data_IF_268489986167
#
_entry.id   IF_268489986167
#
_cell.length_a   1.000
_cell.length_b   1.000
_cell.length_c   1.000
_cell.angle_alpha   90.00
_cell.angle_beta   90.00
_cell.angle_gamma   90.00
#
_symmetry.space_group_name_H-M   'P 1'
#
loop_
_entity.id
_entity.type
_entity.pdbx_description
1 polymer ?
#
# COMPACT_ATOMS: atom_id res chain seq x y z
N UNK A 1 6.99 28.81 8.47
CA UNK A 1 5.89 27.54 8.74
C UNK A 1 6.61 26.94 6.92
N UNK A 2 7.28 25.89 7.31
CA UNK A 2 7.44 25.25 5.99
C UNK A 2 6.26 24.28 5.50
N UNK A 3 6.00 24.53 4.28
CA UNK A 3 4.88 23.74 4.15
C UNK A 3 4.99 22.45 3.89
N UNK A 4 4.57 21.47 4.87
CA UNK A 4 4.12 20.10 4.78
C UNK A 4 3.63 19.80 3.60
N UNK A 5 4.34 18.62 2.65
CA UNK A 5 3.25 18.29 1.85
C UNK A 5 3.61 16.61 1.65
N UNK A 6 2.22 15.99 1.21
CA UNK A 6 2.06 14.49 1.46
C UNK A 6 2.64 13.45 0.10
N UNK A 7 3.38 12.40 0.93
CA UNK A 7 3.70 11.62 -0.19
C UNK A 7 3.06 10.25 0.04
N UNK A 8 1.86 9.63 -0.80
CA UNK A 8 1.28 8.12 -0.80
C UNK A 8 2.38 7.13 -1.18
N UNK A 9 2.30 6.49 -0.81
CA UNK A 9 2.55 4.89 -1.19
C UNK A 9 1.88 3.84 -1.95
N UNK A 10 1.55 3.49 -2.95
CA UNK A 10 0.41 2.88 -3.30
C UNK A 10 0.84 1.45 -3.71
N UNK A 11 -0.11 0.13 -3.13
CA UNK A 11 0.30 -0.86 -3.58
C UNK A 11 -1.20 -1.83 -3.41
N UNK A 12 -1.40 -2.97 -4.22
CA UNK A 12 -3.23 -3.53 -4.56
C UNK A 12 -2.47 -5.12 -3.78
N UNK A 13 -3.62 -5.83 -3.96
CA UNK A 13 -3.93 -6.84 -3.15
C UNK A 13 -4.97 -7.86 -3.67
N UNK A 14 -5.08 -9.12 -4.83
CA UNK A 14 -5.87 -9.59 -5.52
C UNK A 14 -5.66 -9.38 -6.56
N UNK A 15 -6.54 -10.34 -7.79
CA UNK A 15 -5.96 -10.07 -8.93
C UNK A 15 -6.96 -9.20 -9.73
N UNK A 16 -6.94 -8.31 -11.09
CA UNK A 16 -7.10 -7.38 -11.22
C UNK A 16 -8.06 -8.07 -12.40
N UNK A 17 -9.12 -9.02 -12.11
CA UNK A 17 -10.19 -9.62 -12.88
C UNK A 17 -11.55 -9.30 -12.49
N UNK A 18 -12.46 -9.32 -13.86
CA UNK A 18 -13.72 -9.32 -13.15
C UNK A 18 -13.97 -9.96 -12.58
N UNK A 19 -15.03 -9.31 -11.14
CA UNK A 19 -15.47 -9.68 -9.83
C UNK A 19 -14.52 -10.45 -8.92
N UNK A 20 -13.47 -10.55 -9.29
CA UNK A 20 -12.15 -10.24 -8.12
C UNK A 20 -11.74 -9.26 -7.33
N UNK A 21 -12.13 -9.84 -5.73
CA UNK A 21 -12.06 -8.64 -5.05
C UNK A 21 -10.70 -8.40 -4.78
N UNK A 22 -10.51 -6.87 -5.02
CA UNK A 22 -8.90 -6.61 -5.37
C UNK A 22 -9.20 -5.31 -3.66
N UNK A 23 -7.86 -5.47 -3.26
CA UNK A 23 -8.37 -4.27 -1.98
C UNK A 23 -6.78 -3.56 -2.80
N UNK A 24 -7.30 -1.87 -2.42
CA UNK A 24 -5.83 -1.28 -2.35
C UNK A 24 -5.29 -0.80 -0.89
N UNK A 25 -4.19 -0.76 -0.77
CA UNK A 25 -3.40 -0.17 0.72
C UNK A 25 -2.43 1.79 0.07
N UNK A 26 -2.62 1.97 1.07
CA UNK A 26 -1.61 3.15 1.25
C UNK A 26 -1.07 3.14 2.40
N UNK A 27 0.30 4.11 2.47
CA UNK A 27 0.64 4.85 3.30
C UNK A 27 1.38 5.92 3.47
N UNK A 28 0.90 6.98 3.99
CA UNK A 28 0.85 8.22 3.58
C UNK A 28 1.65 8.55 4.65
N UNK A 29 2.50 9.54 4.32
CA UNK A 29 3.83 10.27 5.37
C UNK A 29 3.31 11.49 4.81
N UNK A 30 3.58 12.46 6.02
CA UNK A 30 3.49 14.07 5.65
C UNK A 30 5.31 13.80 5.61
N UNK A 31 5.75 14.91 4.83
CA UNK A 31 7.46 15.31 4.51
C UNK A 31 7.32 16.28 4.56
N UNK A 32 8.85 16.66 4.95
CA UNK A 32 9.33 18.15 4.85
C UNK A 32 10.56 18.09 4.12
N UNK A 33 10.86 19.52 3.47
CA UNK A 33 11.75 19.66 2.24
C UNK A 33 13.17 18.92 2.79
N UNK A 34 13.61 18.15 1.50
CA UNK A 34 14.86 16.70 2.29
C UNK A 34 14.75 15.64 2.19
N UNK A 35 13.67 15.27 2.57
CA UNK A 35 12.80 13.80 2.60
C UNK A 35 12.80 13.05 1.14
N UNK A 36 13.51 12.03 0.83
CA UNK A 36 13.14 11.67 -0.57
C UNK A 36 12.19 10.03 -0.44
N UNK A 37 11.55 10.05 -1.34
CA UNK A 37 10.36 9.22 -1.40
C UNK A 37 11.23 7.55 -0.77
N UNK A 38 12.37 7.73 -1.19
CA UNK A 38 12.92 6.01 -1.16
C UNK A 38 13.51 6.02 0.08
N UNK A 39 13.78 6.76 1.19
CA UNK A 39 14.29 6.64 2.52
C UNK A 39 12.77 6.46 3.51
N UNK A 40 11.31 7.16 2.87
CA UNK A 40 10.27 7.29 3.75
C UNK A 40 9.88 5.90 3.71
N UNK A 41 9.55 5.59 5.30
CA UNK A 41 9.26 4.12 5.88
C UNK A 41 10.71 2.91 6.36
N UNK A 42 11.56 3.48 5.97
CA UNK A 42 12.64 2.59 5.94
C UNK A 42 13.05 1.98 7.22
N UNK A 43 12.86 3.27 8.26
CA UNK A 43 13.35 2.41 9.68
C UNK A 43 12.08 1.54 10.27
N UNK A 44 11.10 1.92 9.72
CA UNK A 44 9.69 1.37 10.06
C UNK A 44 10.26 -0.22 9.31
N UNK A 45 10.30 -0.63 8.13
CA UNK A 45 10.34 -1.67 7.17
C UNK A 45 11.49 -2.29 7.92
N UNK A 46 12.73 -2.33 8.08
CA UNK A 46 13.64 -2.53 9.01
C UNK A 46 13.42 -3.06 10.44
N UNK A 47 12.73 -2.40 11.54
CA UNK A 47 12.51 -2.55 12.45
C UNK A 47 11.64 -3.61 11.84
N UNK A 48 10.27 -3.46 11.60
CA UNK A 48 9.29 -4.92 11.44
C UNK A 48 10.06 -6.18 10.61
N UNK A 49 11.20 -5.56 9.69
CA UNK A 49 12.30 -7.10 9.30
C UNK A 49 13.00 -7.93 10.55
N UNK A 50 13.51 -6.87 11.37
CA UNK A 50 14.08 -7.20 12.31
C UNK A 50 12.94 -8.13 13.64
N UNK A 51 12.11 -8.15 13.73
CA UNK A 51 11.27 -8.05 15.16
C UNK A 51 10.76 -9.52 14.22
N UNK A 52 10.46 -9.51 12.87
CA UNK A 52 9.78 -10.91 11.73
C UNK A 52 11.07 -11.55 11.64
N UNK A 53 12.35 -11.45 11.70
CA UNK A 53 13.26 -12.10 11.21
C UNK A 53 13.05 -12.46 9.65
N UNK A 54 12.90 -11.35 8.48
CA UNK A 54 12.38 -11.50 7.22
C UNK A 54 13.88 -10.98 6.93
N UNK A 55 14.34 -11.79 6.06
CA UNK A 55 15.41 -11.45 5.27
C UNK A 55 15.96 -10.77 4.49
N UNK A 56 14.12 -11.08 3.15
CA UNK A 56 14.01 -10.34 1.95
C UNK A 56 13.16 -8.94 2.16
N UNK A 57 12.42 -9.18 1.06
CA UNK A 57 11.57 -7.58 0.93
C UNK A 57 10.27 -7.81 1.73
N UNK A 58 10.12 -7.64 2.55
CA UNK A 58 8.68 -7.21 3.68
C UNK A 58 7.40 -7.61 2.79
N UNK A 59 6.66 -8.13 3.20
CA UNK A 59 5.43 -8.93 2.04
C UNK A 59 4.11 -9.62 3.15
N UNK A 60 3.26 -8.65 2.62
CA UNK A 60 1.82 -9.39 3.59
C UNK A 60 1.95 -10.73 4.05
N UNK A 61 2.18 -11.90 3.41
CA UNK A 61 2.30 -13.28 3.68
C UNK A 61 3.34 -13.52 4.50
N UNK A 62 4.48 -12.71 5.12
CA UNK A 62 5.78 -12.66 5.77
C UNK A 62 5.18 -12.53 7.01
N UNK A 63 4.68 -11.67 7.26
CA UNK A 63 4.23 -10.54 8.41
C UNK A 63 3.09 -11.90 9.22
N UNK A 64 1.90 -11.98 8.34
CA UNK A 64 0.97 -13.21 8.37
C UNK A 64 1.53 -14.36 8.86
N UNK A 65 2.61 -15.21 8.48
CA UNK A 65 3.16 -16.24 8.70
C UNK A 65 4.43 -16.01 10.30
N UNK A 66 4.74 -15.22 10.33
CA UNK A 66 5.50 -14.82 11.09
C UNK A 66 5.57 -13.66 12.79
N UNK A 67 4.36 -12.92 12.53
CA UNK A 67 4.00 -12.40 13.58
C UNK A 67 2.67 -11.86 14.01
N UNK A 68 2.36 -10.98 14.49
CA UNK A 68 0.97 -10.54 14.92
C UNK A 68 0.64 -9.35 13.94
N UNK A 69 -0.57 -9.60 13.27
CA UNK A 69 -0.72 -8.58 11.97
C UNK A 69 -0.91 -7.44 12.38
N UNK A 70 -2.27 -7.19 13.39
CA UNK A 70 -2.70 -6.18 14.45
C UNK A 70 -1.73 -5.62 14.53
N UNK A 71 -0.59 -5.84 15.29
CA UNK A 71 0.24 -5.20 15.90
C UNK A 71 1.18 -4.57 14.97
N UNK A 72 1.17 -5.74 13.81
CA UNK A 72 2.48 -4.35 12.95
C UNK A 72 1.88 -3.62 12.19
N UNK A 73 0.18 -3.72 11.94
CA UNK A 73 -0.62 -2.80 11.19
C UNK A 73 -0.52 -1.50 12.02
N UNK A 74 -0.85 -1.17 13.53
CA UNK A 74 -1.30 -0.58 14.52
C UNK A 74 0.05 0.05 14.87
N UNK A 75 1.66 -0.25 14.25
CA UNK A 75 3.07 0.16 14.42
C UNK A 75 3.02 1.27 13.24
N UNK A 76 2.12 0.48 11.75
CA UNK A 76 2.48 1.65 10.69
C UNK A 76 1.41 2.50 11.14
N UNK A 77 0.15 2.62 11.80
CA UNK A 77 -0.63 3.74 11.94
C UNK A 77 -0.02 4.74 12.95
N UNK A 78 1.05 4.14 13.75
CA UNK A 78 1.83 5.30 14.87
C UNK A 78 2.78 6.13 13.78
N UNK A 79 3.23 5.99 12.92
CA UNK A 79 4.32 6.58 11.92
C UNK A 79 3.98 7.18 10.84
N UNK A 80 2.24 6.82 9.98
CA UNK A 80 2.33 7.30 8.68
C UNK A 80 0.33 7.13 8.57
N UNK A 81 -0.16 7.84 8.36
CA UNK A 81 -1.85 7.91 7.67
C UNK A 81 -2.48 6.06 6.64
N UNK A 82 -2.67 5.69 6.79
CA UNK A 82 -3.44 4.64 6.48
C UNK A 82 -4.97 4.89 6.00
N UNK A 83 -4.52 4.45 4.39
CA UNK A 83 -5.76 4.59 3.52
C UNK A 83 -5.92 3.23 3.42
N UNK A 84 -7.18 3.06 2.49
CA UNK A 84 -7.23 1.50 2.20
C UNK A 84 -8.68 1.89 1.40
N UNK A 85 -9.36 0.53 0.50
CA UNK A 85 -10.33 0.00 0.19
C UNK A 85 -10.44 -0.79 -0.89
N UNK A 86 -11.83 -2.00 -0.34
CA UNK A 86 -11.62 -3.24 -1.43
C UNK A 86 -13.26 -3.03 -2.14
N UNK A 87 -12.92 -3.51 -3.19
CA UNK A 87 -13.92 -3.49 -4.42
C UNK A 87 -13.87 -4.86 -5.14
N UNK A 88 -15.03 -5.12 -5.63
CA UNK A 88 -14.84 -6.22 -6.66
C UNK A 88 -14.34 -5.63 -8.09
N UNK A 89 -13.01 -5.98 -8.66
CA UNK A 89 -12.70 -5.30 -9.62
C UNK A 89 -13.74 -5.68 -11.15
N UNK A 90 -14.05 -4.81 -11.44
CA UNK A 90 -15.44 -4.61 -12.65
C UNK A 90 -14.47 -3.87 -14.03
N UNK A 91 -14.35 -2.52 -13.57
CA UNK A 91 -13.37 -2.00 -15.18
C UNK A 91 -12.39 -1.37 -14.90
N UNK A 92 -11.17 -0.88 -15.84
CA UNK A 92 -10.15 0.12 -15.33
C UNK A 92 -10.61 0.81 -15.26
N UNK A 93 -11.48 2.15 -14.89
CA UNK A 93 -11.65 3.27 -14.70
C UNK A 93 -12.35 3.20 -12.87
N UNK A 94 -13.03 2.02 -12.69
CA UNK A 94 -13.58 1.55 -11.39
C UNK A 94 -12.29 1.61 -10.51
N UNK A 95 -11.27 0.92 -10.80
CA UNK A 95 -9.76 0.40 -10.15
C UNK A 95 -9.34 2.03 -10.15
N UNK A 96 -9.13 2.62 -11.63
CA UNK A 96 -8.55 4.32 -11.00
C UNK A 96 -9.23 5.21 -10.06
N UNK A 97 -10.31 5.20 -10.31
CA UNK A 97 -11.53 6.10 -9.25
C UNK A 97 -10.88 5.82 -7.56
N UNK A 98 -10.76 4.64 -7.47
CA UNK A 98 -10.41 4.06 -6.27
C UNK A 98 -8.89 4.64 -5.63
N UNK A 99 -8.38 4.37 -6.88
CA UNK A 99 -6.39 4.37 -6.95
C UNK A 99 -6.94 6.36 -6.65
N UNK A 100 -7.51 7.23 -7.16
CA UNK A 100 -7.30 8.53 -7.14
C UNK A 100 -7.87 9.16 -5.73
N UNK A 101 -8.76 8.36 -5.09
CA UNK A 101 -9.17 8.55 -4.11
C UNK A 101 -8.25 8.53 -2.81
N UNK A 102 -7.48 7.42 -3.08
CA UNK A 102 -6.13 6.91 -2.08
C UNK A 102 -5.14 7.81 -2.06
N UNK A 103 -4.96 8.31 -3.63
CA UNK A 103 -3.77 9.45 -3.93
C UNK A 103 -4.45 11.43 -3.24
N UNK A 104 -5.51 11.20 -2.88
CA UNK A 104 -6.46 12.66 -2.85
C UNK A 104 -5.22 13.24 -2.14
N UNK A 105 -4.86 14.27 -1.86
CA UNK A 105 -4.08 15.61 -1.41
C UNK A 105 -2.61 15.08 -1.57
N UNK A 106 -2.64 14.22 -2.10
CA UNK A 106 -0.86 13.97 -2.08
C UNK A 106 -0.14 14.87 -3.43
N UNK A 107 0.93 14.99 -2.71
CA UNK A 107 1.83 16.05 -3.57
C UNK A 107 2.81 15.38 -4.82
N UNK A 108 2.56 14.23 -4.02
CA UNK A 108 2.97 12.60 -4.80
C UNK A 108 2.53 11.50 -4.44
N UNK A 109 1.90 10.96 -5.76
CA UNK A 109 1.91 9.19 -5.62
C UNK A 109 3.40 8.53 -5.85
N UNK A 110 3.52 7.49 -4.61
CA UNK A 110 4.34 6.31 -5.22
C UNK A 110 3.65 4.91 -5.46
N UNK A 111 3.68 4.67 -6.76
CA UNK A 111 2.90 3.38 -7.33
C UNK A 111 4.34 2.26 -7.22
N UNK A 112 3.56 0.98 -7.04
CA UNK A 112 4.56 -0.33 -7.31
C UNK A 112 4.61 -0.17 -8.94
N UNK A 113 5.35 -0.59 -10.02
CA UNK A 113 5.54 -0.63 -11.19
C UNK A 113 4.33 -1.99 -11.69
N UNK A 114 3.90 -2.77 -10.92
CA UNK A 114 2.37 -3.58 -11.95
C UNK A 114 1.38 -3.03 -11.25
N UNK A 115 1.35 -1.56 -10.51
CA UNK A 115 -0.09 -1.42 -10.66
C UNK A 115 -1.02 -1.10 -11.04
N UNK A 116 -0.32 -0.21 -11.94
CA UNK A 116 -0.99 0.24 -13.57
C UNK A 116 -0.61 -0.75 -14.44
N UNK A 117 -2.15 -1.48 -15.23
CA UNK A 117 -2.14 -2.22 -16.28
C UNK A 117 -2.38 -1.33 -17.58
N UNK A 118 -1.49 -1.77 -18.97
CA UNK A 118 -1.76 -0.95 -20.02
C UNK A 118 -1.53 0.38 -19.70
N UNK A 119 -3.13 1.16 -20.63
CA UNK A 119 -2.75 2.76 -21.00
C UNK A 119 -3.75 3.54 -19.37
N UNK A 120 -3.34 2.94 -18.46
CA UNK A 120 -4.28 3.55 -17.23
C UNK A 120 -3.30 4.93 -16.95
N UNK A 121 -3.79 6.16 -17.17
CA UNK A 121 -3.27 7.10 -16.66
C UNK A 121 -3.50 7.85 -15.45
N UNK A 122 -3.39 8.14 -14.28
CA UNK A 122 -3.93 8.51 -13.43
C UNK A 122 -4.15 10.53 -13.37
N UNK A 123 -4.98 10.98 -13.19
CA UNK A 123 -5.27 12.66 -12.44
C UNK A 123 -4.12 12.71 -11.75
N UNK A 124 -3.21 12.27 -11.20
CA UNK A 124 -2.36 12.85 -9.84
C UNK A 124 -1.21 13.02 -10.48
N UNK A 125 -0.36 13.64 -9.78
CA UNK A 125 1.27 13.34 -9.94
C UNK A 125 1.89 12.31 -9.02
N UNK A 126 2.22 11.23 -10.22
CA UNK A 126 2.89 9.58 -9.75
C UNK A 126 4.43 9.70 -10.43
N UNK A 127 4.71 8.82 -9.55
CA UNK A 127 6.42 7.63 -10.15
C UNK A 127 5.84 6.47 -9.90
N UNK A 128 6.27 5.55 -10.76
CA UNK A 128 5.93 3.82 -10.42
C UNK A 128 7.65 3.49 -9.90
N UNK A 129 7.62 2.91 -8.80
CA UNK A 129 8.52 1.83 -8.67
C UNK A 129 9.13 0.58 -8.06
N UNK A 130 10.00 0.08 -8.24
CA UNK A 130 9.98 -1.34 -7.82
C UNK A 130 10.14 -1.37 -6.24
N UNK A 131 9.46 -2.14 -5.45
CA UNK A 131 8.94 -2.39 -3.96
C UNK A 131 10.84 -2.67 -3.63
N UNK A 132 11.05 -3.49 -4.16
CA UNK A 132 12.84 -3.59 -3.36
C UNK A 132 13.68 -2.41 -2.84
N UNK A 133 13.18 -1.41 -3.58
CA UNK A 133 13.89 -0.38 -3.52
C UNK A 133 13.56 0.86 -2.72
N UNK A 134 12.03 0.76 -2.46
CA UNK A 134 10.76 1.83 -2.25
C UNK A 134 10.75 1.11 -0.87
N UNK A 135 10.80 1.17 0.70
CA UNK A 135 10.08 0.77 1.79
C UNK A 135 9.05 1.25 1.75
N UNK A 136 8.16 1.69 1.90
CA UNK A 136 6.81 3.05 1.82
C UNK A 136 5.71 2.08 1.05
N UNK A 137 6.05 1.73 -0.61
CA UNK A 137 5.58 0.56 -1.39
C UNK A 137 5.26 -0.88 -0.37
N UNK A 138 6.56 -0.94 0.14
CA UNK A 138 6.20 -2.48 0.94
C UNK A 138 5.29 -2.66 2.08
N UNK A 139 5.21 -1.36 2.92
CA UNK A 139 4.32 -0.81 3.55
C UNK A 139 2.88 -0.71 3.23
N UNK A 140 2.90 -0.34 2.32
CA UNK A 140 1.30 -0.38 1.01
C UNK A 140 0.84 -2.01 1.02
N UNK A 141 2.38 -2.55 0.36
CA UNK A 141 1.83 -4.20 0.45
C UNK A 141 1.41 -4.81 1.49
N UNK A 142 1.79 -4.53 2.83
CA UNK A 142 1.15 -5.06 4.19
C UNK A 142 -0.06 -4.29 4.49
N UNK A 143 -0.62 -3.30 3.92
CA UNK A 143 -1.90 -2.61 4.38
C UNK A 143 -2.90 -3.42 2.95
N UNK A 144 -1.94 -3.43 1.80
CA UNK A 144 -3.75 -3.92 1.15
C UNK A 144 -4.06 -5.32 0.97
N UNK A 145 -2.51 -6.02 1.89
CA UNK A 145 -2.94 -7.77 1.73
C UNK A 145 -4.00 -7.90 3.44
N UNK A 146 -3.50 -7.14 3.98
CA UNK A 146 -4.21 -6.90 5.37
C UNK A 146 -5.22 -6.97 5.68
N UNK A 147 -5.81 -6.12 4.94
CA UNK A 147 -7.25 -5.09 4.54
C UNK A 147 -8.02 -5.90 3.35
N UNK A 148 -7.76 -6.44 2.33
CA UNK A 148 -8.12 -7.62 1.70
C UNK A 148 -8.87 -8.54 2.12
N UNK A 149 -7.92 -9.28 3.07
CA UNK A 149 -8.42 -10.39 3.79
C UNK A 149 -9.30 -10.04 5.03
N UNK A 150 -9.66 -9.06 5.62
CA UNK A 150 -10.65 -8.67 6.17
C UNK A 150 -11.91 -8.36 5.67
N UNK A 151 -11.78 -7.90 4.20
CA UNK A 151 -13.19 -6.74 3.86
C UNK A 151 -13.35 -7.55 2.37
N UNK A 152 -12.46 -8.69 1.81
CA UNK A 152 -12.90 -9.94 1.00
C UNK A 152 -12.97 -11.15 1.54
N UNK A 153 -12.42 -11.56 2.48
CA UNK A 153 -12.73 -12.77 3.23
C UNK A 153 -13.90 -13.28 4.16
N UNK A 154 -15.64 -12.18 3.58
CA UNK A 154 -17.02 -12.89 3.38
C UNK A 154 -17.24 -13.93 2.39
N UNK A 155 -16.95 -14.81 2.62
CA UNK A 155 -17.49 -16.36 2.40
C UNK A 155 -16.57 -17.38 2.13
N UNK A 156 -15.95 -18.16 3.08
CA UNK A 156 -15.93 -19.81 2.93
C UNK A 156 -17.67 -20.09 3.31
N UNK A 157 -18.47 -20.20 2.65
CA UNK A 157 -19.24 -21.52 2.94
C UNK A 157 -18.62 -22.80 2.76
N UNK A 158 -19.22 -23.13 3.85
CA UNK A 158 -18.50 -24.97 4.15
C UNK A 158 -19.56 -25.46 2.61
N UNK A 159 -18.77 -26.11 1.98
CA UNK A 159 -19.13 -27.82 1.35
C UNK A 159 -18.34 -28.66 1.51
#
# INVERSE_FOLDING_TARGET
MYKSFVIVFIDESGLKDVCNCVALGAVAFASSRGATYLELGRHLVDNIKRMLRIGGELKWRAVKRRGNPEAVIALIEKAAELRYTAFHYKTPEGFLRELEELARDAALAVLDNQLLHGDLRPGFRYVERDSRRTPGIQLADVVAGYYRERLCGGRRVML
#
